data_IF_251993053770
#
_entry.id   IF_251993053770
#
_cell.length_a   1.000
_cell.length_b   1.000
_cell.length_c   1.000
_cell.angle_alpha   90.00
_cell.angle_beta   90.00
_cell.angle_gamma   90.00
#
_symmetry.space_group_name_H-M   'P 1'
#
loop_
_entity.id
_entity.type
_entity.pdbx_description
1 polymer ?
#
# COMPACT_ATOMS: atom_id res chain seq x y z
N UNK A 1 4.41 0.77 1.05
CA UNK A 1 3.31 0.30 0.46
C UNK A 1 2.63 -0.70 1.07
N UNK A 2 1.92 -0.74 1.37
CA UNK A 2 0.68 -1.79 2.13
C UNK A 2 -0.02 -2.41 0.92
N UNK A 3 0.10 -3.90 0.89
CA UNK A 3 -0.93 -4.43 0.26
C UNK A 3 -0.84 -6.28 0.44
N UNK A 4 -1.26 -6.90 -0.24
CA UNK A 4 -1.33 -8.39 0.05
C UNK A 4 -0.09 -9.05 -0.40
N UNK A 5 0.40 -9.74 0.19
CA UNK A 5 1.45 -10.80 0.10
C UNK A 5 1.63 -11.14 -1.53
N UNK A 6 1.28 -10.81 -2.24
CA UNK A 6 1.09 -11.13 -4.06
C UNK A 6 2.12 -10.02 -4.61
N UNK A 7 2.30 -10.08 -5.92
CA UNK A 7 2.20 -8.92 -6.83
C UNK A 7 0.99 -7.72 -7.40
N UNK A 8 0.14 -8.59 -7.64
CA UNK A 8 -1.25 -7.81 -7.93
C UNK A 8 -1.30 -6.19 -8.53
N UNK A 9 -2.28 -5.45 -7.99
CA UNK A 9 -2.60 -3.86 -8.38
C UNK A 9 -1.36 -2.97 -7.56
N UNK A 10 -0.16 -3.62 -6.32
CA UNK A 10 0.71 -3.11 -5.93
C UNK A 10 1.96 -3.18 -7.05
N UNK A 11 2.37 -4.23 -7.75
CA UNK A 11 3.33 -4.68 -8.48
C UNK A 11 4.02 -3.43 -9.41
N UNK A 12 3.39 -2.64 -10.17
CA UNK A 12 3.57 -1.42 -10.93
C UNK A 12 4.42 -0.24 -9.90
N UNK A 13 3.23 -0.06 -8.88
CA UNK A 13 3.71 0.41 -7.92
C UNK A 13 5.16 0.70 -7.65
N UNK A 14 5.74 -0.69 -6.85
CA UNK A 14 6.66 -1.22 -6.17
C UNK A 14 7.90 -0.98 -7.16
N UNK A 15 7.81 -1.28 -9.03
CA UNK A 15 8.83 -1.58 -9.45
C UNK A 15 9.16 0.09 -9.77
N UNK A 16 7.75 0.90 -9.78
CA UNK A 16 8.20 2.85 -10.33
C UNK A 16 9.25 3.07 -9.08
N UNK A 17 8.90 2.85 -7.99
CA UNK A 17 9.16 2.93 -6.74
C UNK A 17 10.94 2.79 -6.68
N UNK A 18 11.22 1.94 -6.78
CA UNK A 18 12.52 0.81 -6.97
C UNK A 18 13.04 1.84 -8.15
N UNK A 19 12.47 1.77 -9.38
CA UNK A 19 12.58 2.61 -10.23
C UNK A 19 13.70 3.71 -10.51
N UNK A 20 12.71 5.07 -9.68
CA UNK A 20 13.12 6.12 -9.59
C UNK A 20 14.11 6.17 -8.07
N UNK A 21 14.50 5.05 -7.40
CA UNK A 21 15.06 4.81 -6.26
C UNK A 21 14.60 5.47 -4.89
N UNK A 22 13.08 5.47 -5.07
CA UNK A 22 12.46 6.00 -3.69
C UNK A 22 12.33 4.67 -2.65
N UNK A 23 13.20 5.36 -1.42
CA UNK A 23 12.88 4.26 -0.36
C UNK A 23 11.57 4.21 -0.31
N UNK A 24 11.08 2.79 0.33
CA UNK A 24 9.58 2.52 0.77
C UNK A 24 9.82 1.46 1.88
N UNK A 25 9.02 0.96 2.47
CA UNK A 25 8.28 -0.19 3.03
C UNK A 25 7.33 -0.66 2.25
N UNK A 26 7.95 -2.14 1.78
CA UNK A 26 7.12 -3.12 1.33
C UNK A 26 6.08 -3.53 2.45
N UNK A 27 5.15 -2.91 2.97
CA UNK A 27 4.19 -3.89 4.05
C UNK A 27 3.35 -4.90 3.23
N UNK A 28 3.44 -6.10 3.62
CA UNK A 28 3.22 -7.11 3.07
C UNK A 28 1.93 -7.79 4.12
N UNK A 29 0.83 -8.36 3.27
CA UNK A 29 -0.25 -8.70 4.60
C UNK A 29 -0.65 -9.81 4.03
N UNK A 30 -0.51 -10.98 4.63
CA UNK A 30 -0.84 -12.06 4.53
C UNK A 30 -2.50 -12.09 4.41
N UNK A 31 -2.66 -13.01 3.18
CA UNK A 31 -4.19 -13.13 2.82
C UNK A 31 -4.89 -14.42 4.18
N UNK A 32 -5.74 -13.60 4.17
CA UNK A 32 -6.55 -14.92 5.55
C UNK A 32 -6.00 -14.91 6.84
N UNK A 33 -5.16 -13.52 7.11
CA UNK A 33 -4.74 -12.79 8.60
C UNK A 33 -5.84 -11.85 8.68
N UNK A 34 -6.40 -11.30 10.01
CA UNK A 34 -7.38 -10.42 10.09
C UNK A 34 -5.81 -9.39 10.26
N UNK A 35 -4.74 -9.21 10.08
CA UNK A 35 -3.90 -8.24 10.07
C UNK A 35 -4.61 -6.83 9.42
N UNK A 36 -5.30 -7.03 8.09
CA UNK A 36 -5.61 -5.49 7.27
C UNK A 36 -6.68 -5.45 8.16
N UNK A 37 -7.81 -6.34 8.12
CA UNK A 37 -9.46 -6.06 9.07
C UNK A 37 -8.79 -5.32 10.57
N UNK A 38 -7.80 -5.18 10.95
CA UNK A 38 -7.46 -4.48 12.14
C UNK A 38 -7.25 -3.50 12.07
N UNK A 39 -6.26 -3.01 11.14
CA UNK A 39 -5.62 -1.96 10.75
C UNK A 39 -6.59 -0.73 9.77
N UNK A 40 -7.31 -1.65 9.04
CA UNK A 40 -7.50 -1.07 7.96
C UNK A 40 -8.53 0.82 8.48
N UNK A 41 -8.83 0.37 9.45
CA UNK A 41 -9.57 1.91 10.02
C UNK A 41 -8.96 2.81 10.90
N UNK A 42 -7.58 2.13 11.03
CA UNK A 42 -6.67 3.17 12.36
C UNK A 42 -5.26 3.98 11.07
N UNK A 43 -5.21 3.63 9.90
CA UNK A 43 -4.47 4.31 9.28
C UNK A 43 -4.57 5.76 8.82
N UNK A 44 -5.98 6.32 9.47
CA UNK A 44 -6.26 7.36 8.67
C UNK A 44 -6.28 7.60 7.37
N UNK A 45 -6.57 6.99 6.43
CA UNK A 45 -6.91 7.04 4.74
C UNK A 45 -8.24 7.14 4.66
N UNK A 46 -8.38 8.55 4.09
CA UNK A 46 -9.89 8.76 3.82
C UNK A 46 -10.73 7.77 2.70
N UNK A 47 -9.90 6.79 2.42
CA UNK A 47 -10.99 5.62 1.77
C UNK A 47 -10.06 4.40 1.76
N UNK A 48 -10.44 4.07 3.16
CA UNK A 48 -9.44 2.62 3.81
C UNK A 48 -9.70 1.32 2.18
N UNK A 49 -8.52 1.38 1.91
CA UNK A 49 -8.55 0.13 0.56
C UNK A 49 -7.06 -0.14 0.43
N UNK A 50 -6.48 -0.92 0.18
CA UNK A 50 -5.62 -1.81 -0.54
C UNK A 50 -5.19 -1.83 -2.15
N UNK A 51 -4.02 -1.21 -2.70
CA UNK A 51 -3.38 -0.94 -2.16
C UNK A 51 -3.05 0.58 -1.55
N UNK A 52 -1.98 0.96 -0.25
CA UNK A 52 -2.41 2.11 0.28
C UNK A 52 -0.63 2.25 0.40
N UNK A 53 -0.50 3.94 0.46
CA UNK A 53 0.89 4.35 -0.10
C UNK A 53 1.09 5.25 0.84
N UNK A 54 1.72 5.24 1.73
CA UNK A 54 1.31 6.60 3.36
C UNK A 54 2.93 7.04 3.11
N UNK A 55 2.90 8.14 3.03
CA UNK A 55 4.74 9.12 3.33
C UNK A 55 3.88 10.55 4.06
N UNK A 56 4.93 11.16 4.47
CA UNK A 56 5.04 12.79 4.77
C UNK A 56 3.81 13.26 4.84
N UNK A 57 3.52 13.35 3.20
CA UNK A 57 3.00 14.38 2.83
C UNK A 57 1.26 13.95 2.60
N UNK A 58 1.23 12.40 1.99
CA UNK A 58 0.19 11.96 1.59
C UNK A 58 -0.36 10.58 2.08
N UNK A 59 -1.48 10.52 2.17
CA UNK A 59 -1.86 9.22 2.30
C UNK A 59 -3.32 8.65 1.32
N UNK A 60 -2.65 7.76 0.40
CA UNK A 60 -3.27 7.52 -0.84
C UNK A 60 -3.82 5.81 -0.61
N UNK A 61 -4.92 5.96 -1.45
CA UNK A 61 -5.16 4.58 -1.92
C UNK A 61 -5.41 4.75 -3.18
N UNK A 62 -6.22 3.34 -4.06
CA UNK A 62 -6.34 2.97 -5.32
C UNK A 62 -4.92 3.15 -6.31
N UNK A 63 -5.08 2.48 -6.90
CA UNK A 63 -3.46 1.90 -7.54
C UNK A 63 -3.24 2.58 -8.48
N UNK A 64 -3.99 3.15 -9.20
CA UNK A 64 -4.01 4.29 -10.79
C UNK A 64 -3.86 5.87 -9.93
N UNK A 65 -4.05 6.01 -8.78
CA UNK A 65 -3.60 7.23 -8.10
C UNK A 65 -2.37 7.52 -7.35
N UNK A 66 -1.91 6.17 -6.73
CA UNK A 66 -0.48 5.69 -6.26
C UNK A 66 0.47 6.02 -7.26
N UNK A 67 0.43 5.41 -8.47
CA UNK A 67 1.39 5.37 -9.61
C UNK A 67 1.20 6.65 -10.52
#
# INVERSE_FOLDING_TARGET
VGYWDIRGLAEPIRYLLLFINVPFEDKRLQFGDKTWVNVKFTLGLDFPNLPYYIDDKVKLTQSTTIL
#
